data_IF_008002885437
#
_entry.id   IF_008002885437
#
_cell.length_a   1.000
_cell.length_b   1.000
_cell.length_c   1.000
_cell.angle_alpha   90.00
_cell.angle_beta   90.00
_cell.angle_gamma   90.00
#
_symmetry.space_group_name_H-M   'P 1'
#
loop_
_entity.id
_entity.type
_entity.pdbx_description
1 polymer ?
#
# COMPACT_ATOMS: atom_id res chain seq x y z
N UNK A 1 16.99 -8.76 -8.31
CA UNK A 1 16.47 -8.39 -9.47
C UNK A 1 14.60 -7.88 -9.07
N UNK A 2 14.40 -6.82 -9.81
CA UNK A 2 12.90 -5.79 -8.94
C UNK A 2 11.63 -6.85 -9.58
N UNK A 3 11.10 -7.06 -9.17
CA UNK A 3 9.77 -7.86 -9.52
C UNK A 3 8.98 -7.19 -9.92
N UNK A 4 7.95 -7.73 -11.06
CA UNK A 4 6.71 -6.83 -12.03
C UNK A 4 5.47 -8.08 -11.94
N UNK A 5 4.47 -7.02 -11.96
CA UNK A 5 3.30 -8.33 -12.34
C UNK A 5 2.50 -7.44 -13.25
N UNK A 6 1.56 -7.97 -13.79
CA UNK A 6 0.74 -7.34 -14.64
C UNK A 6 -0.82 -7.23 -14.41
N UNK A 7 -1.10 -6.14 -14.47
CA UNK A 7 -2.65 -6.19 -13.39
C UNK A 7 -3.85 -5.98 -15.35
N UNK A 8 -4.57 -6.38 -14.87
CA UNK A 8 -5.66 -6.09 -15.77
C UNK A 8 -6.91 -4.96 -15.65
N UNK A 9 -6.62 -4.25 -16.29
CA UNK A 9 -7.57 -3.24 -16.48
C UNK A 9 -8.67 -3.13 -17.07
N UNK A 10 -10.25 -2.69 -16.75
CA UNK A 10 -11.35 -2.57 -17.10
C UNK A 10 -11.24 -2.18 -18.43
N UNK A 11 -11.82 -2.72 -19.09
CA UNK A 11 -12.61 -2.27 -20.25
C UNK A 11 -13.14 -1.48 -20.75
N UNK A 12 -12.86 0.16 -21.20
CA UNK A 12 -13.14 0.61 -21.46
C UNK A 12 -12.66 2.33 -20.92
N UNK A 13 -11.33 2.19 -20.34
CA UNK A 13 -10.50 3.37 -20.81
C UNK A 13 -9.44 3.21 -22.08
N UNK A 14 -9.44 3.15 -23.26
CA UNK A 14 -8.43 3.94 -23.88
C UNK A 14 -7.59 2.82 -24.84
N UNK A 15 -6.81 3.15 -25.66
CA UNK A 15 -6.48 2.29 -26.76
C UNK A 15 -4.92 1.53 -26.26
N UNK A 16 -4.83 1.39 -24.96
CA UNK A 16 -4.05 0.45 -23.94
C UNK A 16 -4.06 -0.86 -24.27
N UNK A 17 -3.33 -1.16 -23.90
CA UNK A 17 -3.26 -2.84 -23.18
C UNK A 17 -4.27 -3.16 -22.57
N UNK A 18 -4.77 -4.19 -22.22
CA UNK A 18 -5.81 -4.59 -21.17
C UNK A 18 -5.33 -4.87 -19.89
N UNK A 19 -3.95 -4.81 -19.53
CA UNK A 19 -2.36 -4.94 -18.58
C UNK A 19 -1.43 -4.29 -18.17
N UNK A 20 -1.97 -3.78 -17.62
CA UNK A 20 -0.78 -2.55 -16.88
C UNK A 20 0.47 -3.25 -16.07
N UNK A 21 1.79 -2.56 -15.95
CA UNK A 21 2.65 -3.00 -15.25
C UNK A 21 2.54 -2.77 -14.02
N UNK A 22 2.74 -3.57 -12.98
CA UNK A 22 3.06 -2.80 -11.38
C UNK A 22 4.12 -3.51 -10.83
N UNK A 23 5.23 -2.61 -10.53
CA UNK A 23 6.34 -2.88 -9.69
C UNK A 23 5.59 -3.78 -8.16
N UNK A 24 6.40 -4.56 -7.96
CA UNK A 24 6.19 -5.29 -6.66
C UNK A 24 7.34 -4.70 -5.63
N UNK A 25 6.82 -4.24 -4.62
CA UNK A 25 7.40 -3.47 -3.69
C UNK A 25 8.11 -4.69 -2.64
N UNK A 26 9.40 -4.87 -2.07
CA UNK A 26 10.03 -5.60 -1.77
C UNK A 26 10.58 -5.52 -0.19
N UNK A 27 10.43 -4.36 0.22
CA UNK A 27 10.37 -3.68 1.80
C UNK A 27 10.01 -2.71 1.43
N UNK A 28 10.90 -2.03 2.43
CA UNK A 28 11.18 -0.36 2.80
C UNK A 28 12.30 -0.43 3.57
N UNK A 29 13.09 0.38 2.86
CA UNK A 29 14.39 0.87 3.55
C UNK A 29 14.28 1.87 4.92
N UNK A 30 14.73 1.58 5.72
CA UNK A 30 14.75 2.75 6.90
C UNK A 30 15.57 3.26 6.88
N UNK A 31 16.02 4.78 7.37
CA UNK A 31 16.96 6.09 7.10
C UNK A 31 18.29 4.97 7.73
N UNK A 32 17.85 4.56 9.03
CA UNK A 32 19.06 3.34 9.73
C UNK A 32 19.89 2.73 8.69
N UNK A 33 19.15 1.69 7.68
CA UNK A 33 19.90 0.86 6.80
C UNK A 33 20.18 1.56 5.33
N UNK A 34 19.62 2.62 5.22
CA UNK A 34 20.77 3.59 4.06
C UNK A 34 21.62 4.03 4.43
N UNK A 35 21.76 4.59 5.92
CA UNK A 35 22.74 5.49 6.12
C UNK A 35 23.96 4.23 6.85
N UNK A 36 23.73 3.43 6.85
CA UNK A 36 24.71 1.99 7.24
C UNK A 36 25.44 1.71 5.41
N UNK A 37 24.17 1.79 4.48
CA UNK A 37 24.92 1.28 3.46
C UNK A 37 26.46 2.82 2.65
N UNK A 38 25.70 3.94 3.04
CA UNK A 38 26.36 5.00 2.53
C UNK A 38 27.77 5.20 3.38
N UNK A 39 27.50 4.90 4.62
CA UNK A 39 29.24 4.95 5.66
C UNK A 39 30.17 3.86 5.00
N UNK A 40 29.84 2.40 4.44
CA UNK A 40 30.42 1.65 3.69
C UNK A 40 31.24 2.24 2.54
N UNK A 41 30.34 3.55 1.83
CA UNK A 41 31.11 4.63 0.86
C UNK A 41 31.78 5.80 0.85
N UNK A 42 31.87 5.51 1.89
CA UNK A 42 32.59 7.13 2.28
C UNK A 42 33.61 6.92 4.00
N UNK A 43 34.11 7.89 4.22
CA UNK A 43 34.37 8.31 6.01
C UNK A 43 33.56 8.62 6.79
N UNK A 44 32.46 9.23 6.60
CA UNK A 44 31.54 9.48 7.57
C UNK A 44 31.15 8.50 8.11
N UNK A 45 30.98 8.51 9.43
CA UNK A 45 30.30 7.33 10.03
C UNK A 45 28.87 7.21 10.05
N UNK A 46 28.07 6.19 10.51
CA UNK A 46 26.22 6.27 10.48
C UNK A 46 25.95 7.20 10.97
N UNK A 47 26.29 7.75 12.07
CA UNK A 47 26.17 8.65 13.04
C UNK A 47 25.60 10.24 12.32
N UNK A 48 26.88 10.67 11.77
CA UNK A 48 27.32 11.44 10.84
C UNK A 48 26.19 11.44 10.02
N UNK A 49 25.94 11.09 9.17
CA UNK A 49 24.79 10.76 8.34
C UNK A 49 23.61 10.79 8.57
N UNK A 50 23.09 10.02 9.33
CA UNK A 50 21.74 10.39 9.88
C UNK A 50 21.64 11.79 10.61
N UNK A 51 22.28 12.37 11.23
CA UNK A 51 22.44 13.39 11.69
C UNK A 51 22.50 14.66 10.40
N UNK A 52 23.51 14.48 9.19
CA UNK A 52 23.07 14.97 8.40
C UNK A 52 21.19 15.32 7.64
N UNK A 53 20.71 13.97 7.44
CA UNK A 53 20.00 13.81 6.58
C UNK A 53 18.90 13.93 8.13
N UNK A 54 18.69 14.51 9.31
CA UNK A 54 17.89 15.20 9.39
C UNK A 54 18.20 16.63 9.43
N UNK A 55 19.35 17.20 9.56
CA UNK A 55 19.42 18.59 9.61
C UNK A 55 18.76 18.76 8.22
N UNK A 56 18.83 18.04 7.30
CA UNK A 56 18.77 18.41 5.68
C UNK A 56 16.96 18.32 5.82
N UNK A 57 16.54 17.67 6.66
CA UNK A 57 15.19 17.33 6.78
C UNK A 57 14.88 19.02 7.51
N UNK A 58 15.10 19.41 8.21
CA UNK A 58 14.64 20.72 9.27
C UNK A 58 14.66 21.99 8.51
N UNK A 59 16.43 22.04 7.12
CA UNK A 59 16.46 22.98 6.40
C UNK A 59 15.38 22.88 5.35
N UNK A 60 15.16 21.99 5.12
CA UNK A 60 14.31 21.81 3.70
C UNK A 60 12.42 22.24 4.09
N UNK A 61 12.31 22.25 5.84
CA UNK A 61 10.98 22.46 6.38
C UNK A 61 11.22 23.76 6.28
N UNK A 62 12.27 24.54 6.93
CA UNK A 62 12.29 26.45 6.77
C UNK A 62 11.94 26.70 5.65
N UNK A 63 12.72 26.30 4.23
CA UNK A 63 12.95 27.07 3.20
C UNK A 63 11.85 26.63 2.31
N UNK A 64 10.67 25.42 2.15
CA UNK A 64 9.64 25.45 2.11
C UNK A 64 8.29 26.24 2.41
N UNK A 65 8.85 26.39 3.92
CA UNK A 65 8.26 27.40 4.53
C UNK A 65 8.04 28.65 4.03
N UNK A 66 9.30 29.09 3.77
CA UNK A 66 9.76 30.67 2.92
C UNK A 66 8.93 30.44 1.83
N UNK A 67 8.27 29.54 0.92
CA UNK A 67 7.92 29.47 -0.11
C UNK A 67 8.97 29.34 -1.65
N UNK A 68 10.27 29.12 -0.96
CA UNK A 68 11.22 28.45 -1.98
C UNK A 68 11.06 27.18 -2.79
N UNK A 69 11.30 26.84 -3.53
CA UNK A 69 11.33 25.56 -4.53
C UNK A 69 13.15 24.83 -4.00
N UNK A 70 13.15 24.10 -3.18
CA UNK A 70 14.63 23.44 -2.99
C UNK A 70 14.75 22.48 -3.77
N UNK A 71 15.84 22.90 -4.30
CA UNK A 71 16.12 21.33 -5.83
C UNK A 71 17.80 20.94 -5.14
N UNK A 72 17.53 19.88 -4.99
CA UNK A 72 18.68 18.83 -4.88
C UNK A 72 19.60 18.28 -6.32
N UNK A 73 20.60 18.41 -5.72
CA UNK A 73 21.15 18.05 -7.05
C UNK A 73 21.10 16.46 -7.51
N UNK A 74 20.95 15.35 -8.22
CA UNK A 74 20.98 13.76 -8.28
C UNK A 74 19.96 13.35 -7.72
N UNK A 75 18.59 13.91 -6.43
CA UNK A 75 17.67 13.85 -5.76
C UNK A 75 16.84 14.30 -6.79
N UNK A 76 16.61 15.71 -6.65
CA UNK A 76 15.20 16.25 -7.38
C UNK A 76 14.53 17.74 -6.64
N UNK A 77 13.36 18.06 -6.85
CA UNK A 77 12.84 19.29 -6.27
C UNK A 77 11.09 19.01 -5.45
N UNK A 78 12.08 19.86 -4.09
CA UNK A 78 10.28 19.99 -3.34
C UNK A 78 9.87 21.18 -3.63
N UNK A 79 8.70 20.78 -3.70
CA UNK A 79 7.55 22.25 -4.08
C UNK A 79 6.61 22.26 -2.99
N UNK A 80 6.40 23.60 -2.32
CA UNK A 80 5.34 23.19 -1.14
C UNK A 80 4.05 23.95 -2.39
N UNK A 81 2.78 22.96 -1.61
CA UNK A 81 1.54 22.79 -1.82
C UNK A 81 0.49 23.74 -0.90
N UNK A 82 -0.26 24.84 -1.31
CA UNK A 82 -0.54 25.18 -0.74
C UNK A 82 -2.25 24.58 -0.75
N UNK A 83 -3.24 24.62 0.24
CA UNK A 83 -4.21 23.48 0.69
C UNK A 83 -5.54 24.96 1.79
N UNK A 84 -6.61 24.68 1.71
CA UNK A 84 -7.29 25.40 2.41
C UNK A 84 -7.56 24.73 3.72
N UNK A 85 -7.44 25.76 4.45
CA UNK A 85 -7.12 25.29 6.17
C UNK A 85 -9.17 24.30 6.19
N UNK A 86 -9.26 23.43 6.88
CA UNK A 86 -10.36 22.92 6.74
C UNK A 86 -11.43 23.53 7.74
N UNK A 87 -10.90 24.12 8.68
CA UNK A 87 -11.61 24.83 9.75
C UNK A 87 -12.70 26.19 9.30
N UNK A 88 -11.94 26.75 8.31
CA UNK A 88 -12.26 27.96 7.26
C UNK A 88 -13.55 27.78 6.04
N UNK A 89 -14.38 28.37 6.48
CA UNK A 89 -15.59 27.84 5.28
C UNK A 89 -15.33 29.10 4.35
N UNK A 90 -15.66 29.43 3.32
CA UNK A 90 -15.68 30.50 2.64
C UNK A 90 -16.98 31.29 3.37
N UNK A 91 -16.60 32.49 3.26
CA UNK A 91 -18.37 33.11 3.13
C UNK A 91 -19.20 33.11 2.43
N UNK A 92 -20.11 32.27 2.09
CA UNK A 92 -21.04 32.24 1.22
C UNK A 92 -21.33 33.50 1.09
N UNK A 93 -21.27 33.84 -0.29
CA UNK A 93 -21.76 34.70 -1.11
C UNK A 93 -21.10 35.93 -2.01
N UNK A 94 -19.73 36.03 -1.98
CA UNK A 94 -18.78 36.03 -2.63
C UNK A 94 -18.30 35.46 -4.27
N UNK A 95 -18.14 35.58 -5.32
CA UNK A 95 -17.38 35.01 -6.24
C UNK A 95 -16.10 35.64 -6.40
N UNK A 96 -15.69 36.77 -5.62
CA UNK A 96 -14.40 37.36 -5.68
C UNK A 96 -14.24 37.65 -4.24
N UNK A 97 -14.19 36.37 -3.41
CA UNK A 97 -14.32 36.40 -1.61
C UNK A 97 -12.58 36.25 -2.24
N UNK A 98 -12.08 37.48 -1.82
CA UNK A 98 -10.26 37.78 -1.62
C UNK A 98 -10.05 36.68 -0.47
N UNK A 99 -9.52 35.48 -1.22
CA UNK A 99 -8.93 34.61 0.30
C UNK A 99 -7.79 35.01 1.03
N UNK A 100 -8.32 35.71 2.22
CA UNK A 100 -7.03 35.68 3.31
C UNK A 100 -6.09 34.85 3.08
N UNK A 101 -4.67 35.18 3.45
CA UNK A 101 -3.91 34.03 3.85
C UNK A 101 -4.14 33.33 5.05
N UNK A 102 -5.00 34.09 5.90
CA UNK A 102 -5.34 33.64 6.99
C UNK A 102 -6.12 31.99 6.72
N UNK A 103 -6.42 32.21 5.88
CA UNK A 103 -7.68 30.36 5.10
C UNK A 103 -6.47 29.83 4.78
N UNK A 104 -5.18 29.74 4.31
CA UNK A 104 -4.45 28.58 3.49
C UNK A 104 -3.26 28.42 4.63
N UNK A 105 -3.31 26.99 4.15
CA UNK A 105 -1.89 26.59 4.82
C UNK A 105 -0.83 25.10 3.68
N UNK A 106 0.31 24.58 3.99
CA UNK A 106 0.77 24.20 3.19
C UNK A 106 0.12 23.17 3.76
N UNK A 107 -0.49 22.17 2.47
CA UNK A 107 -0.88 21.13 2.50
C UNK A 107 -0.25 19.68 2.02
N UNK A 108 0.44 19.46 1.33
CA UNK A 108 1.46 18.68 0.66
C UNK A 108 3.14 19.72 0.74
N UNK A 109 3.47 18.55 0.39
CA UNK A 109 5.23 18.77 -0.66
C UNK A 109 5.26 17.89 -1.88
N UNK A 110 5.20 18.57 -2.58
CA UNK A 110 5.08 17.73 -3.86
C UNK A 110 6.97 17.61 -4.17
N UNK A 111 7.36 16.37 -4.11
CA UNK A 111 8.39 15.61 -4.80
C UNK A 111 8.58 15.37 -6.78
N UNK A 112 9.78 15.94 -7.19
CA UNK A 112 9.65 15.51 -8.22
C UNK A 112 11.54 14.94 -8.50
N UNK A 113 11.42 13.98 -8.53
CA UNK A 113 12.78 13.30 -8.96
C UNK A 113 13.26 14.11 -10.06
N UNK A 114 14.37 14.30 -9.68
CA UNK A 114 15.60 13.99 -10.86
C UNK A 114 15.72 13.05 -11.98
N UNK A 115 15.76 14.02 -13.11
CA UNK A 115 15.86 13.31 -14.19
C UNK A 115 17.45 12.45 -13.80
N UNK A 116 18.53 12.96 -13.37
CA UNK A 116 19.61 12.18 -13.09
C UNK A 116 19.13 10.56 -12.56
N UNK A 117 18.53 10.71 -11.13
CA UNK A 117 18.35 9.47 -10.36
C UNK A 117 16.86 8.64 -11.10
N UNK A 118 16.47 9.37 -12.14
CA UNK A 118 15.62 8.35 -12.61
C UNK A 118 16.13 7.43 -14.15
N UNK A 119 17.40 8.41 -14.43
CA UNK A 119 18.15 7.46 -15.34
C UNK A 119 18.97 6.67 -14.60
N UNK A 120 19.76 6.65 -13.47
CA UNK A 120 20.92 6.12 -12.78
C UNK A 120 19.80 4.91 -12.22
N UNK A 121 18.79 4.89 -11.68
CA UNK A 121 17.36 3.90 -11.53
C UNK A 121 17.28 3.03 -12.44
N UNK A 122 16.97 3.86 -13.32
CA UNK A 122 16.31 2.95 -15.08
C UNK A 122 17.63 2.13 -15.44
N UNK A 123 19.06 2.02 -15.16
CA UNK A 123 20.58 1.58 -15.67
C UNK A 123 21.06 0.52 -14.49
N UNK A 124 20.32 0.73 -13.34
CA UNK A 124 20.39 -0.23 -12.61
C UNK A 124 19.52 -1.10 -12.29
N UNK A 125 18.04 -0.98 -12.74
CA UNK A 125 16.96 -1.54 -12.79
C UNK A 125 17.46 -2.77 -13.65
N UNK A 126 16.92 -4.17 -13.36
CA UNK A 126 16.85 -5.20 -13.76
C UNK A 126 15.42 -5.69 -13.42
N UNK A 127 14.14 -5.68 -14.63
CA UNK A 127 12.54 -6.02 -14.39
C UNK A 127 13.11 -7.38 -14.65
N UNK A 128 12.18 -8.25 -13.19
CA UNK A 128 11.30 -9.64 -13.62
C UNK A 128 10.39 -9.97 -13.60
N UNK A 129 9.75 -10.69 -14.48
CA UNK A 129 7.94 -10.88 -14.43
C UNK A 129 8.25 -12.03 -12.96
N UNK A 130 7.27 -11.09 -12.16
CA UNK A 130 6.68 -12.32 -11.02
C UNK A 130 6.42 -13.39 -11.25
N UNK A 131 6.44 -14.88 -10.57
CA UNK A 131 5.65 -16.19 -10.83
C UNK A 131 4.53 -15.94 -11.19
N UNK A 132 3.60 -16.20 -12.36
CA UNK A 132 2.41 -15.69 -12.02
C UNK A 132 1.37 -16.72 -10.57
N UNK A 133 0.38 -15.99 -9.90
CA UNK A 133 0.02 -16.92 -8.65
C UNK A 133 -1.40 -17.40 -10.16
N UNK A 134 -1.40 -18.41 -9.94
CA UNK A 134 -2.67 -18.90 -10.89
C UNK A 134 -3.78 -19.12 -9.52
N UNK A 135 -4.98 -18.08 -9.32
CA UNK A 135 -5.59 -18.50 -8.18
C UNK A 135 -7.05 -19.28 -9.05
N UNK A 136 -7.27 -20.21 -7.94
CA UNK A 136 -8.93 -20.56 -8.27
C UNK A 136 -9.86 -19.70 -9.27
N UNK A 137 -10.23 -19.70 -9.89
CA UNK A 137 -11.87 -19.25 -10.04
C UNK A 137 -12.65 -19.58 -9.04
N UNK A 138 -13.33 -18.10 -8.33
CA UNK A 138 -14.15 -18.05 -7.46
C UNK A 138 -15.60 -18.95 -7.98
N UNK A 139 -16.10 -18.86 -9.56
CA UNK A 139 -17.01 -19.02 -9.89
C UNK A 139 -17.35 -20.66 -10.06
N UNK A 140 -16.33 -21.54 -9.93
CA UNK A 140 -15.89 -23.19 -9.86
C UNK A 140 -16.28 -23.57 -8.44
N UNK A 141 -17.53 -24.59 -8.21
CA UNK A 141 -16.84 -25.66 -7.12
C UNK A 141 -17.22 -24.87 -5.78
N UNK A 142 -18.02 -24.00 -5.02
CA UNK A 142 -18.35 -23.49 -4.54
C UNK A 142 -18.99 -24.23 -2.96
N UNK A 143 -19.82 -25.24 -3.81
CA UNK A 143 -20.41 -26.24 -2.63
C UNK A 143 -19.23 -27.38 -1.85
N UNK A 144 -18.28 -27.76 -3.17
CA UNK A 144 -16.97 -28.48 -2.85
C UNK A 144 -16.11 -27.81 -1.61
N UNK A 145 -16.19 -26.61 -1.99
CA UNK A 145 -15.26 -25.80 -0.77
C UNK A 145 -15.84 -25.65 0.51
N UNK A 146 -17.21 -25.45 0.24
CA UNK A 146 -17.59 -25.75 2.09
C UNK A 146 -17.61 -27.08 2.34
N UNK A 147 -17.79 -28.34 1.60
CA UNK A 147 -17.35 -29.11 2.44
C UNK A 147 -16.41 -29.44 2.40
N UNK A 148 -15.47 -29.06 2.33
CA UNK A 148 -13.86 -29.06 2.52
C UNK A 148 -13.92 -28.32 3.27
N UNK A 149 -14.13 -26.95 3.71
CA UNK A 149 -14.34 -25.60 4.78
C UNK A 149 -14.66 -26.75 5.86
N UNK A 150 -15.86 -27.26 5.85
CA UNK A 150 -16.66 -28.18 7.04
C UNK A 150 -15.74 -29.14 7.68
N UNK A 151 -15.39 -29.49 6.65
CA UNK A 151 -13.82 -30.90 6.74
C UNK A 151 -12.82 -30.57 7.78
N UNK A 152 -12.16 -29.44 7.07
CA UNK A 152 -10.99 -29.25 7.73
C UNK A 152 -11.60 -28.53 9.25
N UNK A 153 -12.67 -28.03 9.33
CA UNK A 153 -13.01 -26.96 10.76
C UNK A 153 -13.36 -28.42 11.52
N UNK A 154 -13.99 -29.41 11.23
CA UNK A 154 -14.46 -30.49 12.00
C UNK A 154 -12.79 -31.25 12.60
N UNK A 155 -11.58 -31.34 11.50
CA UNK A 155 -10.31 -31.82 11.88
C UNK A 155 -9.47 -31.04 13.13
N UNK A 156 -8.99 -29.51 12.48
CA UNK A 156 -9.05 -28.19 12.99
C UNK A 156 -9.98 -27.33 13.55
N UNK A 157 -10.06 -27.08 14.85
CA UNK A 157 -11.09 -26.15 15.32
C UNK A 157 -11.16 -24.97 15.04
N UNK A 158 -10.06 -24.73 14.69
CA UNK A 158 -10.03 -23.05 14.07
C UNK A 158 -9.24 -22.56 12.66
N UNK A 159 -9.98 -21.90 11.83
CA UNK A 159 -8.64 -21.65 10.53
C UNK A 159 -8.86 -20.44 10.60
N UNK A 160 -7.73 -19.99 10.34
CA UNK A 160 -7.14 -18.36 9.56
C UNK A 160 -7.46 -18.38 8.41
N UNK A 161 -7.64 -17.29 7.19
CA UNK A 161 -7.90 -16.57 6.23
C UNK A 161 -6.42 -17.35 5.60
N UNK A 162 -5.19 -17.45 5.73
CA UNK A 162 -4.22 -17.62 5.16
C UNK A 162 -4.42 -19.31 4.83
N UNK A 163 -4.90 -20.26 5.83
CA UNK A 163 -4.51 -21.70 5.65
C UNK A 163 -6.10 -21.91 4.45
N UNK A 164 -7.15 -20.88 4.92
CA UNK A 164 -8.40 -20.94 3.57
C UNK A 164 -7.80 -21.14 2.32
N UNK A 165 -7.07 -19.82 2.44
CA UNK A 165 -6.75 -19.73 0.80
C UNK A 165 -5.56 -20.95 0.11
N UNK A 166 -4.73 -21.66 1.11
CA UNK A 166 -4.12 -22.67 0.88
C UNK A 166 -4.61 -23.52 0.44
N UNK A 167 -5.80 -24.24 1.56
CA UNK A 167 -6.57 -25.22 0.98
C UNK A 167 -7.36 -24.92 -0.15
N UNK A 168 -8.01 -23.98 -0.74
CA UNK A 168 -8.83 -24.04 -1.85
C UNK A 168 -8.20 -23.29 -3.35
N UNK A 169 -6.49 -22.44 -3.12
CA UNK A 169 -6.28 -21.56 -3.92
C UNK A 169 -6.84 -20.83 -4.39
N UNK A 170 -7.98 -20.12 -3.92
CA UNK A 170 -8.76 -18.65 -3.92
C UNK A 170 -7.73 -17.49 -4.01
N UNK A 171 -8.17 -16.64 -4.61
CA UNK A 171 -7.25 -15.19 -4.13
C UNK A 171 -7.47 -14.96 -2.94
N UNK A 172 -6.50 -14.14 -2.19
CA UNK A 172 -7.21 -13.68 -0.86
C UNK A 172 -8.10 -12.96 -0.76
N UNK A 173 -8.62 -11.87 -1.89
CA UNK A 173 -9.72 -11.11 -1.69
C UNK A 173 -10.98 -12.30 -2.01
N UNK A 174 -11.26 -13.02 -2.82
CA UNK A 174 -12.17 -14.24 -3.22
C UNK A 174 -12.20 -14.81 -1.83
N UNK A 175 -11.27 -15.48 -1.52
CA UNK A 175 -11.03 -16.04 -0.03
C UNK A 175 -12.21 -15.58 1.58
N UNK A 176 -11.25 -14.19 1.24
CA UNK A 176 -11.94 -13.14 2.30
C UNK A 176 -13.80 -13.24 2.01
N UNK A 177 -14.05 -12.94 0.43
CA UNK A 177 -15.12 -12.63 0.58
C UNK A 177 -16.40 -14.09 -0.01
N UNK A 178 -15.51 -15.21 0.19
CA UNK A 178 -16.97 -15.74 0.19
C UNK A 178 -16.52 -16.80 1.52
N UNK A 179 -15.42 -16.49 2.32
CA UNK A 179 -15.88 -16.65 4.18
C UNK A 179 -16.97 -15.97 4.62
N UNK A 180 -17.07 -14.43 4.35
CA UNK A 180 -17.89 -13.49 4.47
C UNK A 180 -19.46 -14.10 4.00
N UNK A 181 -19.48 -14.49 2.97
CA UNK A 181 -20.73 -15.14 2.61
C UNK A 181 -21.46 -16.43 3.27
N UNK A 182 -20.21 -17.47 3.83
CA UNK A 182 -20.71 -18.52 4.70
C UNK A 182 -20.95 -18.09 6.18
N UNK A 183 -20.35 -17.21 6.63
CA UNK A 183 -20.37 -16.28 7.99
C UNK A 183 -22.00 -15.64 7.76
N UNK A 184 -22.08 -15.01 6.79
CA UNK A 184 -23.71 -14.55 6.25
C UNK A 184 -24.75 -15.80 6.24
N UNK A 185 -24.46 -16.41 5.85
CA UNK A 185 -25.54 -17.72 6.01
C UNK A 185 -25.10 -18.75 7.00
N UNK A 186 -24.29 -18.43 8.09
CA UNK A 186 -24.63 -18.80 9.26
C UNK A 186 -23.54 -20.55 9.50
N UNK A 187 -22.67 -20.76 8.60
CA UNK A 187 -22.51 -22.01 8.15
C UNK A 187 -20.91 -21.97 9.17
N UNK A 188 -20.19 -20.74 9.51
CA UNK A 188 -19.42 -20.90 10.30
C UNK A 188 -19.48 -19.62 10.62
N UNK A 189 -18.69 -19.29 12.19
CA UNK A 189 -18.72 -18.17 12.72
C UNK A 189 -17.07 -17.67 13.09
N UNK A 190 -16.87 -16.05 12.73
CA UNK A 190 -16.17 -15.44 12.78
C UNK A 190 -15.64 -14.85 13.79
N UNK A 191 -14.46 -15.01 14.67
CA UNK A 191 -13.66 -14.67 15.61
C UNK A 191 -12.47 -13.64 15.67
N UNK A 192 -12.55 -13.05 16.20
CA UNK A 192 -11.15 -11.74 16.26
C UNK A 192 -11.49 -10.36 15.50
N UNK A 193 -10.57 -9.44 15.08
CA UNK A 193 -10.32 -8.46 14.50
C UNK A 193 -9.58 -8.20 13.29
N UNK A 194 -10.72 -7.66 12.15
CA UNK A 194 -9.51 -7.30 10.90
C UNK A 194 -8.29 -8.02 10.55
N UNK A 195 -7.16 -7.68 10.65
CA UNK A 195 -6.30 -8.68 10.11
C UNK A 195 -6.01 -10.27 10.33
N UNK A 196 -6.06 -10.39 11.75
CA UNK A 196 -6.33 -11.75 12.72
C UNK A 196 -7.63 -12.25 12.97
N UNK A 197 -8.81 -11.91 11.60
CA UNK A 197 -10.21 -12.87 11.97
C UNK A 197 -9.83 -14.35 11.69
N UNK A 198 -10.26 -15.20 12.35
CA UNK A 198 -10.70 -17.11 12.61
C UNK A 198 -11.88 -17.03 12.95
N UNK A 199 -11.85 -18.60 12.14
CA UNK A 199 -13.15 -18.88 11.83
C UNK A 199 -13.40 -20.42 12.64
N UNK A 200 -14.06 -20.65 13.06
CA UNK A 200 -15.07 -21.66 14.08
C UNK A 200 -16.32 -22.09 13.25
N UNK A 201 -16.37 -23.37 13.92
CA UNK A 201 -17.75 -24.06 13.25
C UNK A 201 -19.14 -23.43 14.71
N UNK A 202 -19.96 -23.31 14.08
CA UNK A 202 -20.92 -22.63 15.25
C UNK A 202 -21.05 -23.77 16.69
N UNK A 203 -21.57 -23.86 17.24
CA UNK A 203 -21.89 -24.56 18.72
C UNK A 203 -23.33 -25.71 18.46
N UNK A 204 -23.23 -26.64 18.01
CA UNK A 204 -24.04 -27.43 18.07
C UNK A 204 -25.08 -27.36 19.09
N UNK A 205 -25.94 -26.36 19.45
CA UNK A 205 -26.58 -26.39 20.80
C UNK A 205 -27.46 -27.62 21.04
N UNK A 206 -27.18 -28.49 20.89
CA UNK A 206 -27.72 -30.03 21.23
C UNK A 206 -27.44 -30.03 22.88
N UNK A 207 -28.53 -29.10 23.52
CA UNK A 207 -28.58 -29.39 24.79
C UNK A 207 -29.53 -28.79 25.77
N UNK A 208 -31.25 -28.96 25.32
CA UNK A 208 -32.16 -28.40 25.89
C UNK A 208 -33.09 -28.87 25.56
#
# INVERSE_FOLDING_TARGET
MAKYTMRQVPQGLGKHPSQHPRLISEGRLSTEDLSERMAEGCTFSRAEIEGVLQLLGEELAKRLADGYIVHIDGVGSFRPKLGYRKEVAPPEGEETATHNAASLEIADVRFHADRRLVQRTRRACRLQRAPHRSYTRPREGRERRLSQLLSYLRTHHILARSEYVKLTGLSPTAATAELKTFVTAGHILRKGIASHSTYRLPYSSENE
#
